data_IF_156014602112
#
_entry.id   IF_156014602112
#
_cell.length_a   1.000
_cell.length_b   1.000
_cell.length_c   1.000
_cell.angle_alpha   90.00
_cell.angle_beta   90.00
_cell.angle_gamma   90.00
#
_symmetry.space_group_name_H-M   'P 1'
#
loop_
_entity.id
_entity.type
_entity.pdbx_description
1 polymer ?
#
# COMPACT_ATOMS: atom_id res chain seq x y z
N UNK A 1 1.72 -3.96 8.97
CA UNK A 1 1.10 -4.36 10.27
C UNK A 1 1.21 -5.05 11.21
N UNK A 2 0.97 -4.68 12.34
CA UNK A 2 0.86 -5.78 13.64
C UNK A 2 -0.71 -6.38 14.11
N UNK A 3 -0.64 -7.08 14.92
CA UNK A 3 -1.94 -7.76 15.78
C UNK A 3 -2.99 -6.02 16.06
N UNK A 4 -2.29 -5.82 17.30
CA UNK A 4 -2.44 -4.31 17.60
C UNK A 4 -1.57 -3.50 16.25
N UNK A 5 -2.80 -2.75 16.54
CA UNK A 5 -2.19 -1.05 15.25
C UNK A 5 -3.39 0.12 16.25
N UNK A 6 -2.38 1.28 15.45
CA UNK A 6 -2.93 2.41 15.58
C UNK A 6 -3.21 3.01 14.55
N UNK A 7 -3.95 4.11 14.22
CA UNK A 7 -4.27 4.42 13.17
C UNK A 7 -3.46 5.50 12.19
N UNK A 8 -2.10 4.91 12.66
CA UNK A 8 -0.63 5.76 12.23
C UNK A 8 -1.03 5.01 10.69
N UNK A 9 -0.08 6.08 9.48
CA UNK A 9 -0.54 5.24 8.40
C UNK A 9 1.15 5.40 7.76
N UNK A 10 2.07 5.43 8.61
CA UNK A 10 3.82 5.57 8.26
C UNK A 10 3.92 4.47 7.17
N UNK A 11 3.04 3.24 7.44
CA UNK A 11 3.70 2.11 6.74
C UNK A 11 3.09 2.14 4.98
N UNK A 12 1.94 2.91 4.83
CA UNK A 12 1.52 3.50 3.10
C UNK A 12 2.51 4.28 2.86
N UNK A 13 3.06 5.32 3.75
CA UNK A 13 3.83 6.05 3.13
C UNK A 13 5.16 5.50 2.75
N UNK A 14 5.53 4.55 3.32
CA UNK A 14 6.52 3.65 3.35
C UNK A 14 6.83 3.05 2.02
N UNK A 15 5.26 2.14 1.96
CA UNK A 15 5.48 1.49 1.15
C UNK A 15 5.52 2.11 -0.43
N UNK A 16 5.29 3.41 -0.35
CA UNK A 16 5.37 4.26 -1.69
C UNK A 16 6.88 5.08 -1.92
N UNK A 17 7.16 5.53 -0.54
CA UNK A 17 8.14 5.87 -1.03
C UNK A 17 9.71 4.95 -1.30
N UNK A 18 9.19 4.02 -0.73
CA UNK A 18 10.16 2.62 -1.26
C UNK A 18 10.10 1.69 -2.85
N UNK A 19 9.04 2.09 -3.42
CA UNK A 19 8.64 1.49 -4.46
C UNK A 19 8.64 0.17 -4.27
N UNK A 20 8.42 -0.09 -3.06
CA UNK A 20 7.97 -1.93 -2.78
C UNK A 20 7.11 -2.72 -3.54
N UNK A 21 5.98 -2.27 -4.08
CA UNK A 21 4.95 -2.86 -5.08
C UNK A 21 3.79 -3.32 -4.39
N UNK A 22 4.47 -4.00 -3.01
CA UNK A 22 3.39 -4.56 -2.49
C UNK A 22 3.20 -4.18 -0.88
N UNK A 23 1.96 -4.07 -0.32
CA UNK A 23 1.90 -3.86 0.95
C UNK A 23 1.08 -5.06 1.25
N UNK A 24 1.12 -5.08 2.70
CA UNK A 24 0.14 -6.12 3.75
C UNK A 24 0.02 -5.21 4.75
N UNK A 25 -1.48 -4.99 5.19
CA UNK A 25 -2.04 -4.10 5.79
C UNK A 25 -3.31 -4.47 6.73
N UNK A 26 -3.71 -5.57 6.57
CA UNK A 26 -4.83 -6.61 7.25
C UNK A 26 -6.40 -6.33 6.14
N UNK A 27 -7.29 -7.10 6.91
CA UNK A 27 -8.18 -6.95 6.38
C UNK A 27 -9.19 -5.12 6.45
N UNK A 28 -10.18 -4.65 5.48
CA UNK A 28 -10.89 -3.62 5.15
C UNK A 28 -11.99 -3.47 5.89
N UNK A 29 -12.16 -3.72 7.59
CA UNK A 29 -13.07 -3.72 8.30
C UNK A 29 -12.94 -2.92 9.75
N UNK A 30 -11.62 -3.13 9.99
CA UNK A 30 -11.35 -2.01 11.27
C UNK A 30 -10.37 -0.73 11.26
N UNK A 31 -11.01 0.22 11.86
CA UNK A 31 -10.08 1.91 11.43
C UNK A 31 -8.92 1.72 11.52
N UNK A 32 -8.13 1.11 12.36
CA UNK A 32 -6.74 0.71 12.11
C UNK A 32 -6.39 0.37 11.06
N UNK A 33 -6.46 -0.13 10.12
CA UNK A 33 -6.28 -1.03 8.85
C UNK A 33 -7.40 -0.35 7.73
N UNK A 34 -8.29 0.54 8.20
CA UNK A 34 -8.51 0.99 7.05
C UNK A 34 -7.74 2.81 6.56
N UNK A 35 -7.31 3.05 7.81
CA UNK A 35 -6.51 4.36 7.70
C UNK A 35 -5.43 4.07 6.45
N UNK A 36 -4.77 2.93 6.54
CA UNK A 36 -3.54 2.61 5.47
C UNK A 36 -3.51 2.36 4.22
N UNK A 37 -5.28 1.76 3.92
CA UNK A 37 -6.04 2.10 2.60
C UNK A 37 -6.12 3.07 2.20
N UNK A 38 -6.80 3.82 3.35
CA UNK A 38 -7.42 4.99 3.27
C UNK A 38 -5.76 5.95 2.67
N UNK A 39 -5.20 6.14 3.19
CA UNK A 39 -4.13 6.81 3.17
C UNK A 39 -3.13 6.77 1.52
N UNK A 40 -3.06 5.29 1.27
CA UNK A 40 -2.76 4.58 -0.07
C UNK A 40 -3.79 5.89 -1.07
N UNK A 41 -5.14 5.80 -1.32
CA UNK A 41 -5.89 6.51 -2.30
C UNK A 41 -5.58 7.82 -2.03
N UNK A 42 -5.38 8.54 -0.94
CA UNK A 42 -4.51 9.75 -0.67
C UNK A 42 -3.50 10.01 -1.46
N UNK A 43 -2.32 9.22 -1.35
CA UNK A 43 -1.12 9.47 -1.70
C UNK A 43 -1.17 9.31 -3.61
N UNK A 44 -1.79 7.82 -4.04
CA UNK A 44 -2.51 7.95 -5.55
C UNK A 44 -3.05 9.96 -5.77
N UNK A 45 -4.50 10.25 -5.30
CA UNK A 45 -4.88 11.07 -5.82
C UNK A 45 -3.99 12.50 -5.25
N UNK A 46 -2.69 12.42 -4.62
CA UNK A 46 -1.92 13.72 -4.87
C UNK A 46 -0.60 13.31 -5.93
N UNK A 47 -0.33 12.28 -6.52
CA UNK A 47 0.21 11.86 -7.62
C UNK A 47 -0.29 12.12 -8.77
N UNK A 48 -2.02 11.83 -8.88
CA UNK A 48 -2.66 11.73 -10.11
C UNK A 48 -1.78 11.33 -11.20
N UNK A 49 -1.53 11.92 -12.18
CA UNK A 49 -0.96 11.08 -13.60
C UNK A 49 0.13 10.84 -13.22
N UNK A 50 1.15 10.76 -12.47
CA UNK A 50 1.86 10.06 -12.15
C UNK A 50 2.10 9.02 -11.26
N UNK A 51 0.41 8.43 -10.50
CA UNK A 51 0.85 7.42 -9.81
C UNK A 51 0.49 6.02 -10.53
N UNK A 52 1.54 5.07 -10.48
CA UNK A 52 1.64 3.94 -10.85
C UNK A 52 1.34 2.52 -9.79
N UNK A 53 0.41 1.79 -10.24
CA UNK A 53 -0.29 0.37 -9.54
C UNK A 53 0.85 -0.92 -9.89
N UNK A 54 1.61 -0.91 -9.22
CA UNK A 54 2.66 -2.17 -9.69
C UNK A 54 1.97 -3.33 -10.44
N UNK A 55 0.94 -3.53 -10.14
CA UNK A 55 -0.01 -5.34 -10.61
C UNK A 55 1.21 -6.53 -10.37
N UNK A 56 1.31 -7.07 -11.89
CA UNK A 56 2.05 -8.40 -11.68
C UNK A 56 3.77 -7.78 -11.44
N UNK A 57 3.89 -6.80 -11.67
CA UNK A 57 5.04 -5.88 -12.02
C UNK A 57 5.44 -6.02 -10.12
N UNK A 58 4.38 -5.86 -9.13
CA UNK A 58 5.02 -6.02 -7.78
C UNK A 58 5.31 -7.14 -7.59
N UNK A 59 5.45 -8.08 -7.94
CA UNK A 59 5.94 -10.08 -7.64
C UNK A 59 7.56 -9.71 -8.09
N UNK A 60 8.29 -9.21 -8.80
CA UNK A 60 9.62 -8.69 -9.48
C UNK A 60 9.99 -9.53 -10.16
N UNK A 61 10.78 -10.55 -10.21
CA UNK A 61 11.12 -11.65 -10.98
C UNK A 61 10.54 -12.81 -11.08
N UNK A 62 9.31 -12.58 -9.76
CA UNK A 62 8.27 -14.02 -10.44
C UNK A 62 7.11 -13.21 -11.23
N UNK A 63 7.01 -12.20 -11.95
CA UNK A 63 6.02 -11.52 -12.68
C UNK A 63 5.45 -12.21 -14.15
N UNK A 64 7.12 -12.78 -14.50
CA UNK A 64 6.76 -13.35 -15.66
C UNK A 64 6.31 -14.82 -15.62
N UNK A 65 6.26 -15.37 -14.24
CA UNK A 65 5.48 -16.55 -13.82
C UNK A 65 3.83 -16.68 -13.70
N UNK A 66 3.21 -15.37 -13.46
CA UNK A 66 2.43 -15.22 -13.01
C UNK A 66 1.54 -14.97 -14.59
#
# INVERSE_FOLDING_TARGET
HRSGETEDVTIADLAVATNCGQIKTGAPNRTDRVAKYNQLLRIEESLGATAVYAGKSGFGRLASKL
#
